data_IF_464589845971
#
_entry.id   IF_464589845971
#
_cell.length_a   1.000
_cell.length_b   1.000
_cell.length_c   1.000
_cell.angle_alpha   90.00
_cell.angle_beta   90.00
_cell.angle_gamma   90.00
#
_symmetry.space_group_name_H-M   'P 1'
#
loop_
_entity.id
_entity.type
_entity.pdbx_description
1 polymer ?
#
# COMPACT_ATOMS: atom_id res chain seq x y z
N UNK A 1 -14.05 -15.57 0.69
CA UNK A 1 -14.32 -14.17 -0.23
C UNK A 1 -14.45 -13.12 1.22
N UNK A 2 -13.42 -12.01 0.83
CA UNK A 2 -13.30 -10.55 1.98
C UNK A 2 -13.77 -9.77 0.83
N UNK A 3 -12.90 -8.61 1.85
CA UNK A 3 -13.19 -7.11 1.75
C UNK A 3 -11.68 -7.24 0.76
N UNK A 4 -11.84 -6.52 -0.35
CA UNK A 4 -10.55 -6.29 -1.40
C UNK A 4 -10.17 -5.28 -0.97
N UNK A 5 -8.88 -4.96 -1.74
CA UNK A 5 -7.93 -4.14 -1.64
C UNK A 5 -7.34 -3.35 -0.25
N UNK A 6 -8.48 -3.60 1.35
CA UNK A 6 -7.82 -3.65 2.54
C UNK A 6 -6.18 -4.02 2.46
N UNK A 7 -5.30 -3.19 3.12
CA UNK A 7 -4.48 -3.79 2.64
C UNK A 7 -3.59 -3.98 4.85
N UNK A 8 -2.93 -5.02 4.78
CA UNK A 8 -2.24 -5.49 6.08
C UNK A 8 -0.96 -5.46 5.80
N UNK A 9 0.20 -5.33 6.59
CA UNK A 9 1.38 -5.66 6.70
C UNK A 9 2.08 -6.37 8.39
N UNK A 10 2.01 -6.97 7.94
CA UNK A 10 2.88 -8.18 9.91
C UNK A 10 3.86 -8.96 9.62
N UNK A 11 4.91 -8.42 10.87
CA UNK A 11 5.84 -9.09 11.08
C UNK A 11 5.79 -10.91 10.41
N UNK A 12 6.57 -11.55 9.54
CA UNK A 12 6.77 -12.34 9.73
C UNK A 12 7.19 -13.55 10.54
N UNK A 13 7.74 -12.76 11.32
CA UNK A 13 8.43 -14.16 12.71
C UNK A 13 7.75 -14.22 14.02
N UNK A 14 6.92 -13.02 14.02
CA UNK A 14 5.99 -12.68 15.24
C UNK A 14 4.12 -12.84 15.20
N UNK A 15 4.03 -12.64 13.95
CA UNK A 15 2.76 -12.69 13.52
C UNK A 15 2.48 -11.04 14.23
N UNK A 16 2.72 -10.27 14.61
CA UNK A 16 2.69 -9.09 14.85
C UNK A 16 1.60 -8.09 13.25
N UNK A 17 1.33 -7.21 13.80
CA UNK A 17 0.94 -5.90 12.27
C UNK A 17 1.45 -4.85 13.25
N UNK A 18 1.93 -4.55 12.12
CA UNK A 18 2.57 -3.15 12.31
C UNK A 18 1.78 -1.67 12.35
N UNK A 19 0.66 -2.09 12.19
CA UNK A 19 0.10 -1.09 11.82
C UNK A 19 -1.64 -1.67 11.64
N UNK A 20 -2.55 -0.87 11.99
CA UNK A 20 -4.24 -0.76 11.60
C UNK A 20 -3.95 -1.81 10.67
N UNK A 21 -5.14 -2.22 9.70
CA UNK A 21 -5.48 -2.12 7.86
C UNK A 21 -5.86 -0.79 7.57
N UNK A 22 -5.40 -0.60 6.52
CA UNK A 22 -5.94 0.38 5.40
C UNK A 22 -7.04 -0.46 4.88
N UNK A 23 -7.97 0.02 5.15
CA UNK A 23 -8.95 -0.05 4.64
C UNK A 23 -9.46 0.26 3.37
N UNK A 24 -9.79 -0.52 1.91
CA UNK A 24 -10.17 -0.18 0.62
C UNK A 24 -11.17 1.69 0.56
N UNK A 25 -11.66 2.18 1.38
CA UNK A 25 -11.75 3.39 1.04
C UNK A 25 -11.33 4.38 1.80
N UNK A 26 -10.23 3.76 2.34
CA UNK A 26 -9.74 4.98 2.97
C UNK A 26 -8.91 5.98 1.65
N UNK A 27 -8.89 7.13 2.19
CA UNK A 27 -8.28 8.25 1.24
C UNK A 27 -6.71 8.85 1.58
N UNK A 28 -6.27 8.50 2.61
CA UNK A 28 -5.03 9.16 2.89
C UNK A 28 -3.91 9.25 1.68
N UNK A 29 -4.17 8.51 0.91
CA UNK A 29 -3.04 8.08 -0.15
C UNK A 29 -3.17 9.08 -1.47
N UNK A 30 -3.98 9.65 -1.41
CA UNK A 30 -4.47 10.98 -2.14
C UNK A 30 -3.12 11.69 -3.04
N UNK A 31 -2.30 12.07 -2.14
CA UNK A 31 -0.95 12.85 -2.44
C UNK A 31 0.08 11.66 -3.19
N UNK A 32 -0.37 10.30 -2.65
CA UNK A 32 0.59 9.46 -3.29
C UNK A 32 0.38 9.07 -4.71
N UNK A 33 -0.77 9.32 -5.29
CA UNK A 33 -1.57 8.84 -6.33
C UNK A 33 -1.32 10.26 -7.36
N UNK A 34 -1.30 11.33 -6.86
CA UNK A 34 -1.02 12.99 -7.47
C UNK A 34 0.57 12.71 -7.75
N UNK A 35 1.51 12.65 -6.73
CA UNK A 35 2.76 12.50 -7.23
C UNK A 35 3.20 11.05 -7.89
N UNK A 36 2.75 9.56 -7.58
CA UNK A 36 2.60 8.71 -9.03
C UNK A 36 2.08 9.42 -10.34
N UNK A 37 1.27 10.49 -10.50
CA UNK A 37 0.52 10.36 -11.69
C UNK A 37 1.48 11.72 -12.12
N UNK A 38 1.96 12.56 -11.85
CA UNK A 38 2.95 13.50 -12.12
C UNK A 38 2.92 14.13 -13.36
N UNK A 39 3.57 13.11 -13.92
CA UNK A 39 4.09 13.02 -15.50
C UNK A 39 3.14 12.40 -16.30
N UNK A 40 2.77 11.18 -16.28
CA UNK A 40 1.80 10.37 -16.61
C UNK A 40 0.49 10.21 -16.97
N UNK A 41 0.38 10.81 -16.16
CA UNK A 41 -1.31 11.07 -15.27
C UNK A 41 -1.61 9.83 -14.37
N UNK A 42 -2.90 9.94 -14.24
CA UNK A 42 -3.77 8.79 -13.26
C UNK A 42 -3.72 7.32 -14.28
N UNK A 43 -3.22 7.14 -15.44
CA UNK A 43 -3.59 5.83 -16.17
C UNK A 43 -1.71 5.46 -16.75
N UNK A 44 -0.97 6.22 -15.82
CA UNK A 44 0.66 5.27 -16.12
C UNK A 44 0.90 3.88 -15.78
N UNK A 45 0.01 3.25 -14.87
CA UNK A 45 -0.03 1.70 -14.66
C UNK A 45 -0.66 1.37 -15.61
N UNK A 46 -1.97 1.79 -16.28
CA UNK A 46 -2.95 1.35 -16.67
C UNK A 46 -2.72 -0.08 -17.59
N UNK A 47 -1.73 0.01 -18.62
CA UNK A 47 -1.48 -1.05 -19.38
C UNK A 47 -0.78 -2.20 -18.56
N UNK A 48 -0.26 -2.24 -17.39
CA UNK A 48 0.56 -3.37 -17.01
C UNK A 48 -0.40 -4.05 -15.73
N UNK A 49 -1.11 -3.11 -15.78
CA UNK A 49 -2.04 -3.69 -14.35
C UNK A 49 -3.68 -3.50 -14.25
N UNK A 50 -3.90 -3.23 -15.62
CA UNK A 50 -5.63 -2.87 -16.08
C UNK A 50 -6.23 -1.74 -14.89
N UNK A 51 -5.21 -1.00 -14.39
CA UNK A 51 -6.27 -0.11 -12.96
C UNK A 51 -5.63 1.18 -13.12
N UNK A 52 -6.26 2.31 -13.07
CA UNK A 52 -6.10 3.47 -13.22
C UNK A 52 -4.86 4.08 -11.64
N UNK A 53 -4.37 4.96 -11.35
CA UNK A 53 -3.85 5.56 -9.82
C UNK A 53 -5.27 5.85 -9.16
N UNK A 54 -5.67 5.28 -7.96
CA UNK A 54 -6.74 5.76 -7.28
C UNK A 54 -6.50 4.77 -5.70
N UNK A 55 -7.20 6.01 -4.55
CA UNK A 55 -6.57 5.41 -3.44
C UNK A 55 -7.26 4.43 -2.95
N UNK A 56 -8.32 4.10 -3.88
CA UNK A 56 -8.86 2.69 -3.68
C UNK A 56 -7.69 1.52 -3.35
N UNK A 57 -6.74 1.36 -4.42
CA UNK A 57 -6.13 0.18 -4.16
C UNK A 57 -4.78 0.03 -3.52
N UNK A 58 -4.63 -1.13 -3.31
CA UNK A 58 -3.77 -1.52 -1.92
C UNK A 58 -2.16 -0.96 -1.90
N UNK A 59 -1.47 -1.13 -3.88
CA UNK A 59 -0.38 0.17 -3.95
C UNK A 59 -0.10 1.07 -3.05
N UNK A 60 -0.45 2.22 -3.61
CA UNK A 60 -0.40 3.47 -2.52
C UNK A 60 -0.55 3.53 -1.14
N UNK A 61 -1.36 2.09 -0.34
CA UNK A 61 -1.51 2.09 1.10
C UNK A 61 0.38 1.65 1.32
N UNK A 62 0.15 0.22 0.71
CA UNK A 62 1.56 0.04 1.10
C UNK A 62 2.78 0.73 1.34
N UNK A 63 2.85 1.90 0.29
CA UNK A 63 3.67 2.83 0.31
C UNK A 63 3.64 3.91 1.47
N UNK A 64 2.26 4.33 2.15
CA UNK A 64 2.31 4.95 3.10
C UNK A 64 2.47 4.32 4.17
N UNK A 65 2.21 3.08 4.26
CA UNK A 65 2.85 2.21 5.06
C UNK A 65 4.23 2.50 5.51
N UNK A 66 5.27 1.72 4.30
CA UNK A 66 6.27 1.99 4.61
C UNK A 66 7.25 3.49 4.68
N UNK A 67 6.60 4.19 4.60
CA UNK A 67 7.24 5.91 4.74
C UNK A 67 6.27 5.83 5.90
N UNK A 68 5.18 5.74 6.72
CA UNK A 68 4.76 6.61 7.74
C UNK A 68 4.79 5.58 8.94
N UNK A 69 5.07 4.05 9.37
CA UNK A 69 5.38 3.33 10.07
C UNK A 69 6.68 3.10 10.90
N UNK A 70 7.55 3.36 11.45
CA UNK A 70 8.84 3.58 12.43
C UNK A 70 9.09 1.90 11.86
N UNK A 71 10.09 1.59 11.15
CA UNK A 71 10.93 0.20 11.73
C UNK A 71 10.39 -0.40 10.84
N UNK A 72 9.56 -0.04 9.86
CA UNK A 72 8.70 -1.07 8.90
C UNK A 72 9.42 -0.95 7.31
N UNK A 73 9.54 -0.08 7.19
CA UNK A 73 10.89 -0.09 5.52
C UNK A 73 11.74 -1.04 6.14
N UNK A 74 12.41 -0.38 6.97
CA UNK A 74 13.86 -1.86 7.53
C UNK A 74 13.55 -2.97 7.13
N UNK A 75 12.02 -3.58 8.08
CA UNK A 75 12.27 -4.60 8.33
C UNK A 75 11.56 -5.57 7.15
N UNK A 76 10.95 -4.57 6.17
CA UNK A 76 10.48 -4.99 4.75
C UNK A 76 11.64 -5.19 4.00
N UNK A 77 13.14 -4.38 3.80
CA UNK A 77 14.20 -5.02 3.01
C UNK A 77 15.07 -5.77 3.74
N UNK A 78 14.94 -6.37 4.82
CA UNK A 78 15.14 -7.59 5.47
C UNK A 78 14.68 -8.97 4.89
N UNK A 79 13.34 -8.47 4.20
CA UNK A 79 12.18 -9.64 4.32
C UNK A 79 11.58 -10.02 5.46
N UNK A 80 11.30 -9.34 6.57
CA UNK A 80 10.91 -9.47 7.66
C UNK A 80 9.55 -9.24 7.81
N UNK A 81 9.15 -8.06 7.10
CA UNK A 81 7.60 -8.40 6.98
C UNK A 81 6.87 -8.56 5.39
N UNK A 82 5.31 -8.90 5.84
CA UNK A 82 4.35 -9.56 4.71
C UNK A 82 3.46 -8.97 4.76
N UNK A 83 2.96 -8.43 3.69
CA UNK A 83 1.93 -7.93 3.39
C UNK A 83 0.41 -8.90 2.62
N UNK A 84 -0.36 -8.54 2.73
CA UNK A 84 -1.64 -9.30 2.22
C UNK A 84 -2.90 -8.35 2.00
N UNK A 85 -4.05 -8.94 1.37
CA UNK A 85 -5.07 -8.12 0.63
C UNK A 85 -6.33 -9.14 0.55
#
# INVERSE_FOLDING_TARGET
TNQRETAVVWNRKTGKPYHNAIVWQDTRTDRICAELGRVEGQDRFRDRVGLPLATYFSGPKVRWLLDNVPGLRQDAERGDALFGN
#
